data_IF_512461084505
#
_entry.id   IF_512461084505
#
_cell.length_a   1.000
_cell.length_b   1.000
_cell.length_c   1.000
_cell.angle_alpha   90.00
_cell.angle_beta   90.00
_cell.angle_gamma   90.00
#
_symmetry.space_group_name_H-M   'P 1'
#
loop_
_entity.id
_entity.type
_entity.pdbx_description
1 polymer ?
#
# COMPACT_ATOMS: atom_id res chain seq x y z
N UNK A 1 -14.55 25.98 -12.56
CA UNK A 1 -16.23 26.68 -12.62
C UNK A 1 -16.72 25.47 -13.26
N UNK A 2 -16.60 24.72 -14.02
CA UNK A 2 -17.35 23.26 -14.07
C UNK A 2 -17.00 22.10 -13.21
N UNK A 3 -16.19 22.29 -12.92
CA UNK A 3 -15.96 20.66 -11.74
C UNK A 3 -17.28 21.18 -10.52
N UNK A 4 -17.39 22.50 -9.90
CA UNK A 4 -18.31 22.89 -9.20
C UNK A 4 -20.16 23.05 -9.22
N UNK A 5 -19.74 23.23 -10.49
CA UNK A 5 -21.50 23.50 -10.76
C UNK A 5 -21.46 21.70 -11.68
N UNK A 6 -21.08 20.95 -11.95
CA UNK A 6 -21.25 19.67 -12.98
C UNK A 6 -21.75 18.63 -12.02
N UNK A 7 -22.07 18.53 -10.60
CA UNK A 7 -22.65 17.90 -9.89
C UNK A 7 -23.18 17.45 -9.26
N UNK A 8 -24.22 16.65 -9.23
CA UNK A 8 -26.04 16.13 -9.17
C UNK A 8 -26.29 16.65 -7.92
N UNK A 9 -27.29 17.83 -7.91
CA UNK A 9 -28.38 18.31 -6.66
C UNK A 9 -28.45 17.54 -5.76
N UNK A 10 -27.95 17.86 -4.54
CA UNK A 10 -28.10 17.07 -3.06
C UNK A 10 -27.47 16.05 -3.09
N UNK A 11 -25.98 16.12 -3.83
CA UNK A 11 -24.93 14.83 -3.30
C UNK A 11 -23.72 15.45 -2.87
N UNK A 12 -22.91 14.34 -2.21
CA UNK A 12 -22.09 15.09 -1.07
C UNK A 12 -21.05 16.70 -1.82
N UNK A 13 -20.93 17.23 -0.94
CA UNK A 13 -19.94 18.52 -1.48
C UNK A 13 -19.41 19.20 0.05
N UNK A 14 -18.26 19.37 0.08
CA UNK A 14 -17.89 20.67 1.14
C UNK A 14 -18.37 22.03 0.91
N UNK A 15 -18.61 22.64 -0.67
CA UNK A 15 -19.58 23.77 -0.37
C UNK A 15 -18.35 24.74 -1.06
N UNK A 16 -17.32 24.26 -1.90
CA UNK A 16 -16.17 25.17 -2.67
C UNK A 16 -16.84 25.72 -3.90
N UNK A 17 -16.63 27.42 -4.02
CA UNK A 17 -16.95 28.15 -4.62
C UNK A 17 -15.84 28.24 -5.84
N UNK A 18 -16.79 28.35 -6.91
CA UNK A 18 -16.05 28.50 -8.48
C UNK A 18 -14.99 30.32 -8.05
N UNK A 19 -13.58 29.66 -8.80
CA UNK A 19 -12.67 30.81 -8.25
C UNK A 19 -11.55 30.48 -7.27
N UNK A 20 -12.38 29.74 -6.41
CA UNK A 20 -11.18 29.21 -5.47
C UNK A 20 -10.14 28.58 -5.47
N UNK A 21 -9.20 29.06 -4.45
CA UNK A 21 -7.55 27.92 -4.74
C UNK A 21 -8.07 27.39 -3.69
N UNK A 22 -7.02 26.52 -4.10
CA UNK A 22 -7.06 25.06 -2.23
C UNK A 22 -5.99 24.14 -2.53
N UNK A 23 -4.95 24.15 -1.49
CA UNK A 23 -3.87 23.65 -1.48
C UNK A 23 -4.27 21.84 -1.68
N UNK A 24 -3.55 20.73 -2.52
CA UNK A 24 -4.14 19.63 -2.80
C UNK A 24 -4.56 18.85 -1.82
N UNK A 25 -3.38 19.03 -0.67
CA UNK A 25 -3.72 18.32 0.62
C UNK A 25 -5.18 18.85 1.45
N UNK A 26 -6.23 19.72 1.28
CA UNK A 26 -7.11 20.33 1.49
C UNK A 26 -8.14 19.38 0.52
N UNK A 27 -8.08 19.11 -0.62
CA UNK A 27 -8.69 18.75 -1.69
C UNK A 27 -8.64 17.57 -0.79
N UNK A 28 -7.36 16.46 -0.71
CA UNK A 28 -8.14 15.14 -0.21
C UNK A 28 -8.35 15.11 0.99
N UNK A 29 -8.31 15.62 1.65
CA UNK A 29 -9.41 15.89 3.43
C UNK A 29 -10.88 15.74 2.91
N UNK A 30 -11.49 17.22 1.92
CA UNK A 30 -12.55 17.15 1.15
C UNK A 30 -12.97 16.03 0.65
N UNK A 31 -12.11 14.87 -0.09
CA UNK A 31 -12.46 13.88 -0.77
C UNK A 31 -12.68 12.72 0.07
N UNK A 32 -11.69 12.81 0.87
CA UNK A 32 -11.76 11.67 2.11
C UNK A 32 -12.67 11.27 3.01
N UNK A 33 -12.91 12.61 3.68
CA UNK A 33 -13.76 12.84 5.16
C UNK A 33 -14.96 12.72 4.71
N UNK A 34 -15.25 13.76 3.84
CA UNK A 34 -16.75 14.23 3.19
C UNK A 34 -17.17 13.88 1.90
N UNK A 35 -16.61 13.23 1.05
CA UNK A 35 -16.58 12.84 0.04
C UNK A 35 -17.15 13.71 -1.20
N UNK A 36 -16.37 14.74 -1.32
CA UNK A 36 -16.89 15.94 -2.00
C UNK A 36 -16.43 15.60 -3.06
N UNK A 37 -17.77 15.62 -4.27
CA UNK A 37 -17.81 15.40 -5.67
C UNK A 37 -17.31 16.52 -6.03
N UNK A 38 -17.37 18.00 -5.52
CA UNK A 38 -16.85 19.00 -6.58
C UNK A 38 -15.05 19.01 -7.02
N UNK A 39 -14.86 18.46 -5.70
CA UNK A 39 -13.56 18.58 -5.34
C UNK A 39 -12.82 17.65 -5.99
N UNK A 40 -13.39 16.36 -5.69
CA UNK A 40 -13.14 14.94 -7.01
C UNK A 40 -12.85 15.53 -8.45
N UNK A 41 -13.72 16.16 -8.71
CA UNK A 41 -14.24 16.65 -10.50
C UNK A 41 -13.03 17.87 -10.22
N UNK A 42 -12.84 18.92 -9.47
CA UNK A 42 -11.70 19.87 -9.87
C UNK A 42 -10.15 19.64 -10.09
N UNK A 43 -10.12 18.53 -8.82
CA UNK A 43 -8.47 17.38 -9.23
C UNK A 43 -8.60 16.35 -10.00
N UNK A 44 -9.54 16.00 -10.79
CA UNK A 44 -9.44 15.66 -12.17
C UNK A 44 -9.10 16.49 -13.63
N UNK A 45 -9.83 17.54 -12.88
CA UNK A 45 -9.70 18.61 -14.43
C UNK A 45 -8.58 19.16 -14.03
N UNK A 46 -8.07 19.43 -13.44
CA UNK A 46 -6.65 20.07 -12.66
C UNK A 46 -5.53 18.62 -13.46
N UNK A 47 -5.37 17.33 -12.96
CA UNK A 47 -4.74 16.36 -13.33
C UNK A 47 -4.50 15.94 -14.63
N UNK A 48 -5.70 15.43 -15.31
CA UNK A 48 -5.84 15.40 -16.23
C UNK A 48 -6.49 16.27 -17.63
N UNK A 49 -6.87 17.72 -17.19
CA UNK A 49 -7.13 18.65 -18.36
C UNK A 49 -8.77 18.40 -18.43
N UNK A 50 -9.18 17.36 -18.34
CA UNK A 50 -10.41 16.94 -18.26
C UNK A 50 -11.17 15.89 -17.29
N UNK A 51 -12.24 15.78 -17.05
CA UNK A 51 -12.69 14.73 -16.20
C UNK A 51 -12.83 13.46 -17.30
N UNK A 52 -13.18 13.72 -18.22
CA UNK A 52 -12.77 11.85 -18.79
C UNK A 52 -11.33 11.70 -19.47
N UNK A 53 -10.41 12.69 -19.68
CA UNK A 53 -8.79 12.07 -19.40
C UNK A 53 -8.47 11.79 -18.20
N UNK A 54 -8.88 11.99 -17.26
CA UNK A 54 -8.76 11.71 -15.59
C UNK A 54 -9.34 10.75 -15.65
N UNK A 55 -10.88 9.97 -16.46
CA UNK A 55 -11.06 8.66 -16.05
C UNK A 55 -10.25 7.30 -16.76
N UNK A 56 -9.83 8.04 -18.24
CA UNK A 56 -8.94 7.16 -18.95
C UNK A 56 -8.01 7.20 -18.07
N UNK A 57 -6.85 8.08 -17.44
CA UNK A 57 -5.75 7.80 -16.40
C UNK A 57 -6.22 7.01 -15.37
N UNK A 58 -7.34 6.97 -14.94
CA UNK A 58 -7.95 6.46 -13.86
C UNK A 58 -7.75 4.54 -14.21
N UNK A 59 -8.54 4.45 -15.08
CA UNK A 59 -8.93 2.79 -15.75
C UNK A 59 -7.13 2.09 -16.77
N UNK A 60 -6.23 3.09 -17.20
CA UNK A 60 -4.63 3.13 -17.30
C UNK A 60 -4.32 2.27 -16.20
N UNK A 61 -4.44 3.11 -14.64
CA UNK A 61 -4.08 2.81 -13.47
C UNK A 61 -4.30 1.46 -13.00
N UNK A 62 -5.78 1.34 -13.25
CA UNK A 62 -5.98 0.05 -12.39
C UNK A 62 -6.10 -1.02 -13.60
N UNK A 63 -5.34 -1.19 -14.51
CA UNK A 63 -5.03 -2.13 -15.51
C UNK A 63 -3.69 -2.13 -15.34
N UNK A 64 -2.25 -1.53 -14.99
CA UNK A 64 -1.36 -1.50 -14.45
C UNK A 64 -1.12 -2.00 -13.08
N UNK A 65 -2.26 -1.88 -12.18
CA UNK A 65 -2.18 -2.44 -11.35
C UNK A 65 -2.63 -4.43 -10.76
N UNK A 66 -3.16 -4.63 -12.64
CA UNK A 66 -3.63 -5.98 -12.28
C UNK A 66 -5.28 -5.75 -12.11
N UNK A 67 -6.08 -4.86 -12.36
CA UNK A 67 -7.29 -4.49 -12.23
C UNK A 67 -7.76 -5.15 -13.34
N UNK A 68 -8.81 -6.09 -13.45
CA UNK A 68 -9.39 -6.69 -14.50
C UNK A 68 -10.93 -6.61 -15.04
N UNK A 69 -11.80 -6.69 -13.84
CA UNK A 69 -13.11 -6.09 -13.48
C UNK A 69 -13.44 -4.97 -12.84
N UNK A 70 -12.83 -3.88 -13.75
CA UNK A 70 -12.70 -2.37 -12.88
C UNK A 70 -12.95 -1.56 -14.38
N UNK A 71 -13.55 -0.99 -14.42
CA UNK A 71 -14.52 0.21 -15.36
C UNK A 71 -14.54 1.46 -14.63
N UNK A 72 -14.04 2.80 -14.80
CA UNK A 72 -14.13 3.92 -14.18
C UNK A 72 -14.53 5.29 -15.07
N UNK A 73 -15.76 5.84 -15.18
CA UNK A 73 -16.45 6.71 -16.23
C UNK A 73 -16.30 8.08 -15.26
N UNK A 74 -16.36 8.34 -13.84
CA UNK A 74 -16.04 9.30 -13.78
C UNK A 74 -15.34 9.75 -12.34
N UNK A 75 -14.69 10.76 -11.99
CA UNK A 75 -13.75 11.02 -10.28
C UNK A 75 -14.44 10.82 -9.09
N UNK A 76 -15.81 11.15 -8.73
CA UNK A 76 -16.48 11.05 -7.82
C UNK A 76 -17.23 10.08 -7.49
N UNK A 77 -17.17 8.79 -8.21
CA UNK A 77 -17.69 7.72 -7.91
C UNK A 77 -19.36 7.80 -7.92
N UNK A 78 -20.10 8.76 -8.42
CA UNK A 78 -21.66 8.58 -9.16
C UNK A 78 -21.80 8.03 -10.23
N UNK A 79 -23.19 7.22 -9.69
CA UNK A 79 -23.80 6.12 -10.51
C UNK A 79 -23.34 6.47 -12.24
N UNK A 80 -23.05 5.41 -12.81
CA UNK A 80 -22.99 5.14 -14.67
C UNK A 80 -23.20 4.07 -14.76
N UNK A 81 -23.44 3.33 -16.13
CA UNK A 81 -23.49 1.76 -15.69
C UNK A 81 -22.61 1.23 -16.36
N UNK A 82 -21.23 1.76 -16.65
CA UNK A 82 -20.44 1.55 -17.55
C UNK A 82 -19.64 1.71 -16.23
N UNK A 83 -19.97 2.26 -15.11
CA UNK A 83 -18.62 2.45 -13.56
C UNK A 83 -18.86 1.32 -13.04
N UNK A 84 -17.58 0.84 -13.00
CA UNK A 84 -18.24 -0.78 -12.30
C UNK A 84 -16.58 -1.34 -11.56
N UNK A 85 -16.44 -2.07 -10.62
CA UNK A 85 -15.50 -2.31 -9.91
C UNK A 85 -16.23 -3.96 -9.61
N UNK A 86 -15.11 -4.95 -8.67
CA UNK A 86 -14.74 -6.09 -7.85
C UNK A 86 -14.17 -5.72 -6.65
N UNK A 87 -14.59 -6.31 -5.56
CA UNK A 87 -14.66 -6.65 -4.02
C UNK A 87 -12.53 -6.86 -4.46
N UNK A 88 -12.70 -8.24 -5.15
CA UNK A 88 -10.87 -7.98 -5.47
C UNK A 88 -10.14 -7.02 -6.18
N UNK A 89 -10.73 -6.70 -7.42
CA UNK A 89 -9.85 -5.34 -7.92
C UNK A 89 -9.71 -4.02 -6.54
N UNK A 90 -10.39 -3.44 -5.90
CA UNK A 90 -10.82 -2.65 -5.08
C UNK A 90 -10.01 -3.08 -3.85
N UNK A 91 -9.81 -4.47 -3.81
CA UNK A 91 -8.96 -4.23 -2.39
C UNK A 91 -7.06 -4.28 -2.98
N UNK A 92 -7.08 -4.49 -4.59
CA UNK A 92 -5.55 -4.36 -4.37
C UNK A 92 -5.71 -2.59 -5.51
N UNK A 93 -6.10 -1.99 -5.65
CA UNK A 93 -6.36 -0.49 -5.25
C UNK A 93 -6.38 -0.02 -3.94
N UNK A 94 -6.84 -0.51 -3.36
CA UNK A 94 -6.88 0.14 -1.54
C UNK A 94 -5.06 -0.72 -0.88
N UNK A 95 -4.73 -1.69 -1.10
CA UNK A 95 -3.43 -1.79 -1.28
C UNK A 95 -2.20 -1.19 -1.38
N UNK A 96 -2.49 -0.26 -2.88
CA UNK A 96 -1.57 0.58 -3.51
C UNK A 96 -1.65 1.70 -2.56
N UNK A 97 -3.08 2.01 -2.31
CA UNK A 97 -3.89 3.88 -1.38
C UNK A 97 -3.05 3.46 0.08
N UNK A 98 -2.97 2.79 0.67
CA UNK A 98 -2.20 2.76 1.95
C UNK A 98 -1.11 1.70 2.39
N UNK A 99 -0.15 2.47 0.58
CA UNK A 99 1.14 2.40 0.80
C UNK A 99 1.43 3.93 0.72
N UNK A 100 0.95 4.77 0.80
CA UNK A 100 0.99 6.39 0.65
C UNK A 100 0.49 6.61 2.03
N UNK A 101 1.72 7.50 2.83
CA UNK A 101 1.66 7.82 4.26
C UNK A 101 0.82 8.85 4.25
N UNK A 102 0.42 10.08 3.42
CA UNK A 102 -0.10 10.63 3.69
C UNK A 102 -1.68 10.95 3.66
N UNK A 103 -1.99 9.88 2.30
CA UNK A 103 -3.59 9.13 2.00
C UNK A 103 -3.76 8.40 3.22
N UNK A 104 -3.31 7.80 3.93
CA UNK A 104 -3.93 6.49 4.91
C UNK A 104 -3.83 7.73 6.21
N UNK A 105 -2.93 8.58 6.60
CA UNK A 105 -3.66 9.51 7.82
C UNK A 105 -4.75 9.85 7.37
N UNK A 106 -4.94 10.44 5.86
CA UNK A 106 -6.26 11.10 6.20
C UNK A 106 -7.38 10.59 5.73
N UNK A 107 -7.55 9.51 5.59
CA UNK A 107 -7.85 8.19 5.36
C UNK A 107 -8.41 8.15 7.46
N UNK A 108 -7.73 7.74 7.93
CA UNK A 108 -8.33 7.64 9.55
C UNK A 108 -8.05 8.62 10.25
N UNK A 109 -8.34 10.12 9.58
CA UNK A 109 -8.64 11.21 10.43
C UNK A 109 -9.97 11.43 10.64
N UNK A 110 -10.65 11.45 11.45
CA UNK A 110 -11.83 11.50 12.71
C UNK A 110 -12.60 13.21 11.92
N UNK A 111 -11.92 14.41 12.49
CA UNK A 111 -12.37 15.23 11.41
C UNK A 111 -10.70 16.18 11.17
N UNK A 112 -10.87 16.98 10.51
CA UNK A 112 -10.33 17.77 10.05
C UNK A 112 -10.82 19.60 10.13
N UNK A 113 -10.16 20.45 10.48
CA UNK A 113 -10.10 22.18 10.29
C UNK A 113 -10.20 22.83 9.14
N UNK A 114 -10.76 22.61 8.56
CA UNK A 114 -10.74 23.45 6.97
C UNK A 114 -10.89 24.89 7.38
N UNK A 115 -9.72 25.43 6.96
CA UNK A 115 -9.14 27.08 7.84
C UNK A 115 -9.56 28.26 6.49
N UNK A 116 -10.29 29.40 6.61
CA UNK A 116 -9.94 30.42 5.73
C UNK A 116 -8.70 30.54 5.14
N UNK A 117 -8.72 30.99 4.44
CA UNK A 117 -7.37 31.26 3.27
C UNK A 117 -8.01 33.13 2.76
N UNK A 118 -6.71 33.45 1.74
CA UNK A 118 -6.91 34.81 0.95
C UNK A 118 -7.78 34.34 -0.13
N UNK A 119 -7.78 33.02 -0.81
CA UNK A 119 -8.08 32.09 -1.85
C UNK A 119 -9.63 31.52 -1.69
N UNK A 120 -9.84 31.17 -0.35
CA UNK A 120 -10.66 30.74 0.11
C UNK A 120 -11.33 30.94 1.16
N UNK A 121 -12.45 31.51 1.49
CA UNK A 121 -13.10 32.62 2.76
C UNK A 121 -14.07 31.72 3.59
N UNK A 122 -14.09 30.09 3.31
CA UNK A 122 -14.79 29.36 4.68
C UNK A 122 -14.11 28.84 5.83
N UNK A 123 -14.53 28.90 6.58
CA UNK A 123 -14.00 27.90 8.02
C UNK A 123 -15.06 27.06 9.04
N UNK A 124 -14.66 25.78 8.24
CA UNK A 124 -15.97 24.80 9.52
C UNK A 124 -14.55 23.58 9.54
N UNK A 125 -15.43 22.39 10.41
CA UNK A 125 -14.95 21.14 10.63
C UNK A 125 -15.93 20.66 9.28
N UNK A 126 -14.25 19.59 8.71
CA UNK A 126 -14.71 18.45 8.01
C UNK A 126 -15.25 17.09 9.33
N UNK A 127 -15.53 16.62 9.02
CA UNK A 127 -16.02 15.10 9.73
C UNK A 127 -16.04 13.92 8.91
N UNK A 128 -15.42 12.76 9.18
CA UNK A 128 -15.88 11.79 8.21
C UNK A 128 -17.10 10.92 8.15
N UNK A 129 -16.93 10.35 7.34
CA UNK A 129 -18.44 9.39 7.13
C UNK A 129 -18.01 8.21 7.77
N UNK A 130 -17.15 7.57 7.82
CA UNK A 130 -16.69 6.86 8.15
C UNK A 130 -16.48 6.17 9.78
N UNK A 131 -17.51 5.36 10.23
CA UNK A 131 -18.53 4.94 11.77
C UNK A 131 -17.43 4.08 12.07
N UNK A 132 -16.17 3.42 11.77
CA UNK A 132 -15.49 2.86 12.43
C UNK A 132 -14.18 4.23 12.96
N UNK A 133 -13.80 4.86 12.02
CA UNK A 133 -13.21 5.96 12.27
C UNK A 133 -13.88 7.07 13.41
N UNK A 134 -14.78 7.20 13.32
CA UNK A 134 -15.04 7.96 14.41
C UNK A 134 -15.62 7.30 15.72
N UNK A 135 -14.91 6.33 15.77
CA UNK A 135 -15.16 5.17 17.19
C UNK A 135 -16.30 4.61 17.44
N UNK A 136 -17.68 5.58 16.74
CA UNK A 136 -18.80 5.14 16.63
C UNK A 136 -19.04 3.35 16.68
N UNK A 137 -18.27 2.98 15.78
CA UNK A 137 -17.81 1.98 15.72
C UNK A 137 -16.39 1.17 16.11
N UNK A 138 -15.83 0.50 17.54
CA UNK A 138 -14.71 0.58 18.06
C UNK A 138 -13.86 -0.66 17.08
N UNK A 139 -12.70 -0.74 16.76
CA UNK A 139 -12.02 -1.46 16.19
C UNK A 139 -11.23 -1.79 16.92
N UNK A 140 -10.04 -2.54 16.99
CA UNK A 140 -8.34 -2.38 16.96
C UNK A 140 -7.68 -2.48 16.06
N UNK A 141 -6.55 -1.52 16.19
CA UNK A 141 -5.60 -1.88 15.33
C UNK A 141 -6.19 -1.20 13.69
N UNK A 142 -7.51 -0.44 13.87
CA UNK A 142 -7.94 0.04 12.48
C UNK A 142 -6.72 1.44 12.45
N UNK A 143 -6.53 1.42 10.58
CA UNK A 143 -5.59 1.86 10.13
C UNK A 143 -6.99 3.29 9.50
N UNK A 144 -7.18 3.12 8.78
CA UNK A 144 -8.61 3.97 8.01
C UNK A 144 -9.39 3.27 6.92
N UNK A 145 -9.98 4.30 6.19
CA UNK A 145 -10.99 3.75 5.29
C UNK A 145 -11.74 4.49 4.94
N UNK A 146 -12.57 4.04 3.76
CA UNK A 146 -13.14 5.22 2.92
C UNK A 146 -14.66 4.29 2.58
N UNK A 147 -16.10 5.43 2.82
CA UNK A 147 -17.28 4.97 2.55
C UNK A 147 -17.77 5.19 1.23
N UNK A 148 -18.86 4.26 0.76
CA UNK A 148 -19.70 4.88 -0.63
C UNK A 148 -20.66 4.75 -0.59
N UNK A 149 -21.54 5.42 -1.12
CA UNK A 149 -23.01 5.00 -1.28
C UNK A 149 -23.65 5.63 -2.49
N UNK A 150 -24.65 4.65 -3.53
CA UNK A 150 -25.32 5.06 -4.28
C UNK A 150 -26.54 4.31 -4.44
N UNK A 151 -27.68 4.90 -4.92
CA UNK A 151 -29.04 4.06 -4.99
C UNK A 151 -28.83 2.77 -5.84
N UNK A 152 -27.74 2.58 -6.63
CA UNK A 152 -27.22 1.43 -7.01
C UNK A 152 -26.39 0.88 -6.66
N UNK A 153 -25.53 0.96 -5.70
CA UNK A 153 -24.02 0.41 -5.33
C UNK A 153 -24.77 0.09 -3.82
N UNK A 154 -25.31 0.57 -3.81
CA UNK A 154 -25.78 0.85 -1.82
C UNK A 154 -24.91 0.75 -0.96
N UNK A 155 -24.66 0.55 0.39
CA UNK A 155 -23.08 1.01 1.12
C UNK A 155 -22.08 -0.01 1.11
N UNK A 156 -21.20 0.47 0.54
CA UNK A 156 -19.56 0.47 0.44
C UNK A 156 -18.90 1.08 1.41
N UNK A 157 -17.66 -0.26 1.82
CA UNK A 157 -16.90 0.17 2.84
C UNK A 157 -15.26 -0.34 2.50
N UNK A 158 -14.82 0.33 2.38
CA UNK A 158 -13.04 -0.20 2.17
C UNK A 158 -12.42 0.13 3.46
N UNK A 159 -11.81 -0.94 4.41
CA UNK A 159 -10.99 -0.76 5.29
C UNK A 159 -9.49 -1.35 5.54
N UNK A 160 -8.71 -0.21 6.13
CA UNK A 160 -7.48 -1.02 6.08
C UNK A 160 -7.55 -0.84 7.98
N UNK A 161 -6.55 -2.39 8.65
CA UNK A 161 -6.28 -2.40 10.17
C UNK A 161 -5.38 -2.87 10.15
N UNK A 162 -4.33 -3.07 11.26
CA UNK A 162 -3.23 -3.71 11.61
C UNK A 162 -3.01 -4.23 12.65
N UNK A 163 -2.56 -5.92 13.42
CA UNK A 163 -2.36 -6.40 14.18
C UNK A 163 -0.97 -7.17 14.28
N UNK A 164 -0.11 -7.07 15.41
CA UNK A 164 0.80 -7.54 15.01
C UNK A 164 1.76 -7.38 13.90
N UNK A 165 1.70 -6.58 13.24
CA UNK A 165 2.57 -6.28 11.63
C UNK A 165 1.85 -6.91 10.88
N UNK A 166 0.82 -7.68 11.05
CA UNK A 166 -0.24 -7.92 9.80
C UNK A 166 -1.40 -6.92 9.42
N UNK A 167 -0.95 -6.54 8.04
CA UNK A 167 -1.92 -4.95 7.79
C UNK A 167 -3.51 -6.17 6.66
N UNK A 168 -4.34 -6.15 6.80
CA UNK A 168 -5.41 -6.32 6.67
C UNK A 168 -6.38 -5.23 5.83
N UNK A 169 -6.89 -5.78 4.24
CA UNK A 169 -8.08 -4.79 3.61
C UNK A 169 -9.07 -5.72 3.58
N UNK A 170 -10.34 -5.56 4.07
CA UNK A 170 -11.11 -5.72 3.93
C UNK A 170 -11.96 -4.83 3.07
N UNK A 171 -13.05 -4.96 2.11
CA UNK A 171 -13.62 -4.82 1.25
C UNK A 171 -15.36 -5.13 1.33
N UNK A 172 -16.06 -4.43 1.45
CA UNK A 172 -17.98 -4.48 1.79
C UNK A 172 -18.32 -4.10 0.66
N UNK A 173 -19.20 -4.45 -0.09
CA UNK A 173 -19.94 -3.75 -1.24
C UNK A 173 -21.28 -4.24 -1.38
N UNK A 174 -22.23 -3.58 -1.76
CA UNK A 174 -24.09 -3.52 -1.97
C UNK A 174 -24.19 -4.04 -0.60
N UNK A 175 -24.30 -3.65 0.64
CA UNK A 175 -24.61 -3.18 1.74
C UNK A 175 -25.89 -2.46 2.32
N UNK A 176 -26.76 -3.24 3.18
CA UNK A 176 -27.74 -2.04 3.64
C UNK A 176 -27.07 -1.51 5.09
N UNK A 177 -27.44 -0.07 5.34
CA UNK A 177 -26.47 0.17 6.51
C UNK A 177 -27.48 -0.35 7.58
N UNK A 178 -26.87 -0.91 8.47
CA UNK A 178 -25.64 0.01 9.50
C UNK A 178 -24.17 -1.55 8.98
N UNK A 179 -24.75 -2.35 8.34
CA UNK A 179 -24.58 -3.84 8.37
C UNK A 179 -22.79 -3.78 7.80
N UNK A 180 -22.59 -2.80 6.44
CA UNK A 180 -21.12 -2.46 6.29
C UNK A 180 -20.26 -2.52 7.35
N UNK A 181 -20.51 -1.84 8.16
CA UNK A 181 -19.49 -1.47 9.69
C UNK A 181 -19.46 -3.00 10.36
N UNK A 182 -20.45 -3.56 10.28
CA UNK A 182 -20.69 -5.16 11.65
C UNK A 182 -19.60 -6.23 10.60
N UNK A 183 -20.21 -6.55 9.22
CA UNK A 183 -19.65 -7.19 7.98
C UNK A 183 -18.28 -6.94 7.81
N UNK A 184 -17.41 -5.83 8.20
CA UNK A 184 -16.53 -5.31 8.07
C UNK A 184 -15.48 -5.84 9.18
N UNK A 185 -16.10 -5.78 10.96
CA UNK A 185 -15.39 -6.44 12.04
C UNK A 185 -15.15 -7.82 11.58
N UNK A 186 -16.18 -8.22 11.64
CA UNK A 186 -16.39 -9.46 11.02
C UNK A 186 -15.43 -10.26 10.50
N UNK A 187 -15.09 -9.51 9.25
CA UNK A 187 -14.36 -9.78 8.08
C UNK A 187 -12.75 -9.65 8.85
N UNK A 188 -12.45 -9.05 9.13
CA UNK A 188 -11.28 -8.47 9.58
C UNK A 188 -11.19 -9.32 10.69
N UNK A 189 -11.52 -9.76 11.76
CA UNK A 189 -12.00 -11.02 13.02
C UNK A 189 -11.89 -11.74 12.25
N UNK A 190 -12.23 -12.43 11.04
CA UNK A 190 -11.88 -13.83 10.70
C UNK A 190 -10.39 -13.86 9.86
N UNK A 191 -9.35 -12.59 9.47
CA UNK A 191 -8.50 -12.43 8.95
C UNK A 191 -7.47 -12.88 9.57
N UNK A 192 -7.22 -11.62 10.68
CA UNK A 192 -6.79 -11.86 12.52
C UNK A 192 -6.70 -13.09 13.05
N UNK A 193 -7.86 -14.03 13.13
CA UNK A 193 -7.89 -14.97 13.95
C UNK A 193 -7.24 -16.27 13.07
N UNK A 194 -7.38 -16.30 11.66
CA UNK A 194 -7.04 -17.48 11.65
C UNK A 194 -5.76 -17.20 10.52
N UNK A 195 -5.34 -15.95 10.29
CA UNK A 195 -4.37 -15.86 9.26
C UNK A 195 -2.86 -15.51 10.13
N UNK A 196 -1.90 -15.57 10.15
CA UNK A 196 -0.89 -15.19 10.62
C UNK A 196 0.24 -14.94 9.63
N UNK A 197 1.41 -14.25 10.17
CA UNK A 197 2.67 -13.32 9.35
C UNK A 197 3.60 -14.54 9.03
N UNK A 198 4.29 -15.02 8.82
CA UNK A 198 5.81 -16.52 9.01
C UNK A 198 6.79 -16.07 8.32
N UNK A 199 7.96 -15.07 9.10
CA UNK A 199 9.11 -14.91 8.44
C UNK A 199 9.86 -16.39 7.58
N UNK A 200 10.32 -15.91 6.31
CA UNK A 200 10.34 -16.39 5.64
C UNK A 200 12.13 -16.48 5.82
N UNK A 201 12.84 -16.02 6.53
CA UNK A 201 14.62 -16.19 6.50
C UNK A 201 14.68 -16.99 7.77
N UNK A 202 13.57 -17.21 8.84
CA UNK A 202 13.45 -17.92 10.06
C UNK A 202 13.72 -19.54 9.81
N UNK A 203 12.48 -19.74 8.67
CA UNK A 203 11.69 -20.78 7.89
C UNK A 203 12.65 -21.58 6.95
N UNK A 204 13.08 -20.70 5.95
CA UNK A 204 13.46 -21.28 4.78
C UNK A 204 15.07 -22.10 4.82
N UNK A 205 15.01 -22.98 4.44
CA UNK A 205 16.27 -24.28 4.00
C UNK A 205 16.57 -24.32 3.19
N UNK A 206 15.91 -24.12 2.03
CA UNK A 206 16.33 -24.93 0.61
C UNK A 206 17.01 -23.57 0.08
N UNK A 207 16.98 -22.80 -0.04
CA UNK A 207 17.12 -21.39 -0.40
C UNK A 207 18.11 -20.49 0.60
N UNK A 208 18.50 -21.00 1.58
CA UNK A 208 18.82 -20.70 2.85
C UNK A 208 20.89 -20.29 1.98
N UNK A 209 21.56 -19.50 1.67
CA UNK A 209 22.69 -19.02 1.54
C UNK A 209 23.62 -18.97 2.04
N UNK A 210 23.43 -18.69 3.58
CA UNK A 210 23.91 -18.53 4.87
C UNK A 210 24.79 -19.63 4.66
N UNK A 211 24.22 -20.87 5.05
CA UNK A 211 24.49 -22.21 5.18
C UNK A 211 25.23 -23.06 3.91
N UNK A 212 25.30 -22.29 3.02
CA UNK A 212 25.88 -23.33 1.94
C UNK A 212 27.39 -23.20 1.88
N UNK A 213 28.06 -24.55 2.18
CA UNK A 213 29.24 -25.10 2.52
C UNK A 213 30.58 -24.43 1.48
N UNK A 214 30.12 -24.02 0.13
CA UNK A 214 30.58 -23.35 -0.71
C UNK A 214 31.44 -21.67 0.00
N UNK A 215 31.05 -21.28 0.86
CA UNK A 215 31.44 -20.08 1.44
C UNK A 215 32.31 -20.35 2.76
N UNK A 216 32.39 -21.76 2.90
CA UNK A 216 32.90 -21.96 4.65
C UNK A 216 34.22 -22.94 3.82
N UNK A 217 35.40 -22.07 3.00
CA UNK A 217 36.45 -22.58 3.14
C UNK A 217 37.43 -21.82 3.98
N UNK A 218 37.90 -23.30 4.53
CA UNK A 218 38.73 -23.20 6.10
C UNK A 218 39.97 -22.50 5.55
N UNK A 219 40.16 -22.31 4.10
CA UNK A 219 41.65 -22.01 3.43
C UNK A 219 41.67 -20.57 3.17
N UNK A 220 40.89 -19.56 4.07
CA UNK A 220 40.79 -17.82 3.12
C UNK A 220 41.72 -17.35 3.73
N UNK A 221 42.48 -17.53 2.46
CA UNK A 221 43.70 -16.15 2.47
C UNK A 221 43.48 -14.73 2.55
N UNK A 222 42.12 -14.54 2.65
CA UNK A 222 42.02 -12.99 2.31
C UNK A 222 40.77 -12.76 3.48
N UNK A 223 40.69 -13.59 4.42
CA UNK A 223 39.82 -13.43 5.97
C UNK A 223 38.28 -13.70 5.53
N UNK A 224 37.45 -13.62 6.74
CA UNK A 224 36.00 -14.18 6.39
C UNK A 224 35.23 -13.47 5.12
N UNK A 225 35.24 -13.46 4.00
CA UNK A 225 34.36 -13.42 3.08
C UNK A 225 32.76 -13.78 3.69
N UNK A 226 31.94 -12.19 4.14
CA UNK A 226 30.55 -12.39 4.06
C UNK A 226 30.09 -12.85 2.89
N UNK A 227 28.81 -13.97 2.92
CA UNK A 227 27.78 -14.19 1.29
C UNK A 227 27.69 -12.53 0.81
N UNK A 228 27.78 -12.53 -0.67
CA UNK A 228 27.66 -11.43 -1.11
C UNK A 228 26.13 -11.32 -1.40
N UNK A 229 25.47 -12.69 -1.48
CA UNK A 229 23.80 -13.23 -1.41
C UNK A 229 23.12 -13.17 0.12
N UNK A 230 22.15 -12.88 0.11
CA UNK A 230 21.09 -12.81 1.75
C UNK A 230 19.65 -13.17 0.66
N UNK A 231 19.01 -14.01 1.94
CA UNK A 231 17.73 -13.69 1.74
C UNK A 231 16.96 -12.39 2.48
N UNK A 232 16.35 -11.94 2.35
CA UNK A 232 15.91 -10.85 2.35
C UNK A 232 14.90 -11.04 4.16
N UNK A 233 15.86 -10.65 5.30
CA UNK A 233 15.19 -10.31 6.24
C UNK A 233 13.48 -9.80 6.55
N UNK A 234 13.28 -9.14 5.55
CA UNK A 234 11.49 -8.39 5.97
C UNK A 234 10.83 -9.52 5.06
N UNK A 235 11.33 -10.64 4.71
CA UNK A 235 10.76 -11.26 3.54
C UNK A 235 9.02 -12.17 4.87
N UNK A 236 7.72 -12.01 4.10
CA UNK A 236 6.93 -13.02 5.37
C UNK A 236 6.31 -13.44 4.15
N UNK A 237 5.52 -14.26 4.80
CA UNK A 237 4.03 -15.41 3.95
C UNK A 237 3.22 -14.77 4.83
N UNK A 238 1.74 -14.90 4.27
CA UNK A 238 0.30 -15.05 5.01
C UNK A 238 -0.14 -16.39 4.89
N UNK A 239 -0.08 -16.95 6.12
CA UNK A 239 -0.55 -18.60 6.07
C UNK A 239 -1.38 -18.59 6.86
N UNK A 240 -2.56 -19.32 6.85
CA UNK A 240 -3.21 -19.85 8.02
C UNK A 240 -2.72 -20.46 9.22
N UNK A 241 -2.82 -19.66 10.56
CA UNK A 241 -2.60 -20.46 11.22
C UNK A 241 -2.52 -22.28 11.79
N UNK A 242 -3.00 -22.95 11.12
CA UNK A 242 -3.30 -24.59 10.92
C UNK A 242 -2.24 -24.85 10.19
N UNK A 243 -1.57 -23.99 8.93
CA UNK A 243 -0.66 -24.18 8.25
C UNK A 243 0.81 -24.55 8.78
N UNK A 244 1.71 -25.17 8.15
CA UNK A 244 3.45 -25.00 8.26
C UNK A 244 4.31 -24.83 7.73
N UNK A 245 4.77 -23.97 7.46
CA UNK A 245 5.79 -23.35 6.55
C UNK A 245 6.05 -24.57 5.58
N UNK A 246 6.60 -25.82 5.63
CA UNK A 246 7.04 -26.43 5.19
C UNK A 246 6.33 -27.13 4.10
N UNK A 247 4.92 -27.14 4.44
CA UNK A 247 3.80 -27.53 2.92
C UNK A 247 3.66 -26.40 2.04
N UNK A 248 4.30 -25.42 2.07
CA UNK A 248 4.54 -24.47 1.31
C UNK A 248 4.89 -25.11 0.07
N UNK A 249 5.22 -24.71 -1.06
CA UNK A 249 5.39 -24.82 -2.24
C UNK A 249 5.89 -23.61 -2.80
N UNK A 250 7.31 -23.37 -2.91
CA UNK A 250 8.35 -22.72 -3.70
C UNK A 250 8.46 -22.83 -4.77
N UNK A 251 8.82 -21.70 -5.59
CA UNK A 251 9.26 -21.47 -7.26
C UNK A 251 10.15 -20.30 -7.26
N UNK A 252 11.64 -20.42 -7.77
CA UNK A 252 12.22 -19.26 -7.82
C UNK A 252 11.90 -18.28 -9.31
N UNK A 253 12.02 -17.74 -9.49
CA UNK A 253 12.34 -16.62 -10.38
C UNK A 253 13.62 -15.39 -10.71
N UNK A 254 14.64 -15.85 -11.64
CA UNK A 254 16.00 -14.50 -11.79
C UNK A 254 15.04 -12.92 -12.57
N UNK A 255 13.43 -12.91 -13.12
CA UNK A 255 13.22 -12.13 -13.63
C UNK A 255 12.91 -10.78 -12.11
N UNK A 256 13.95 -10.08 -12.37
CA UNK A 256 13.51 -9.42 -10.65
C UNK A 256 13.77 -7.57 -11.89
N UNK A 257 12.98 -6.60 -11.39
CA UNK A 257 12.69 -5.09 -11.63
C UNK A 257 13.76 -4.54 -10.78
N UNK A 258 14.02 -4.80 -9.83
CA UNK A 258 15.21 -4.14 -8.73
C UNK A 258 16.26 -4.57 -8.84
N UNK A 259 17.80 -3.89 -9.24
CA UNK A 259 18.82 -4.25 -9.62
C UNK A 259 19.84 -4.83 -8.56
N UNK A 260 19.01 -4.37 -6.85
CA UNK A 260 19.75 -5.22 -5.97
C UNK A 260 19.16 -6.39 -6.07
N UNK A 261 18.43 -7.22 -6.25
CA UNK A 261 17.53 -8.40 -6.42
C UNK A 261 17.93 -9.50 -7.09
N UNK A 262 18.16 -10.38 -6.93
CA UNK A 262 19.19 -11.10 -7.78
C UNK A 262 17.98 -12.26 -8.78
N UNK A 263 17.33 -12.99 -7.76
CA UNK A 263 15.82 -14.01 -7.74
C UNK A 263 14.87 -13.43 -6.28
N UNK A 264 13.70 -13.49 -7.19
CA UNK A 264 12.32 -13.57 -5.97
C UNK A 264 11.92 -15.21 -6.01
N UNK A 265 11.36 -15.82 -4.95
CA UNK A 265 11.13 -16.63 -4.45
C UNK A 265 9.41 -16.52 -4.02
N UNK A 266 8.93 -17.26 -5.03
CA UNK A 266 7.30 -17.17 -4.56
C UNK A 266 6.77 -18.19 -4.07
N UNK A 267 5.64 -18.40 -3.16
CA UNK A 267 5.38 -19.16 -2.43
C UNK A 267 3.75 -19.12 -2.49
N UNK A 268 3.32 -20.91 -2.52
CA UNK A 268 2.20 -21.28 -2.65
C UNK A 268 1.65 -21.95 -1.59
N UNK A 269 0.52 -21.61 -1.54
CA UNK A 269 -0.12 -22.92 0.10
C UNK A 269 -1.40 -23.38 -0.74
N UNK A 270 -1.54 -24.66 -0.90
CA UNK A 270 -2.58 -25.47 -1.59
C UNK A 270 -3.05 -24.41 -3.00
N UNK A 271 -2.36 -24.29 -3.66
CA UNK A 271 -2.06 -23.54 -4.95
C UNK A 271 -2.74 -21.86 -4.95
N UNK A 272 -2.80 -21.32 -3.70
CA UNK A 272 -2.46 -19.97 -3.30
C UNK A 272 -1.39 -19.47 -3.06
N UNK A 273 -1.58 -18.42 -4.08
CA UNK A 273 -0.15 -17.46 -3.47
C UNK A 273 -0.26 -17.00 -2.28
N UNK A 274 0.65 -16.88 -1.30
CA UNK A 274 0.85 -16.55 0.11
C UNK A 274 2.35 -15.62 0.61
N UNK A 275 2.90 -15.02 -0.79
CA UNK A 275 3.64 -14.22 -0.39
C UNK A 275 5.04 -14.86 -1.52
N UNK A 276 5.85 -14.01 -1.12
CA UNK A 276 7.33 -13.72 -1.67
C UNK A 276 8.46 -13.30 -1.09
N UNK A 277 10.22 -14.34 -1.04
CA UNK A 277 11.04 -13.50 -0.47
C UNK A 277 12.12 -13.29 -1.51
N UNK A 278 12.65 -12.18 -1.62
CA UNK A 278 13.81 -11.77 -2.50
C UNK A 278 15.26 -12.15 -1.76
N UNK A 279 16.10 -12.60 -3.04
CA UNK A 279 17.45 -12.83 -2.82
C UNK A 279 18.25 -11.67 -3.21
N UNK A 280 18.83 -10.70 -1.89
CA UNK A 280 19.64 -9.29 -2.27
C UNK A 280 20.75 -9.72 -2.24
N UNK A 281 21.57 -8.32 -3.40
CA UNK A 281 22.80 -8.34 -2.81
C UNK A 281 23.25 -7.90 -1.69
N UNK A 282 24.15 -8.68 -1.26
CA UNK A 282 24.92 -7.72 0.36
C UNK A 282 25.47 -6.46 0.22
N UNK A 283 25.01 -5.38 0.74
CA UNK A 283 25.71 -4.03 0.45
C UNK A 283 26.70 -3.92 1.62
N UNK A 284 26.47 -4.78 2.35
CA UNK A 284 28.14 -4.40 3.25
C UNK A 284 29.23 -4.43 3.04
N UNK A 285 29.71 -3.44 3.03
CA UNK A 285 30.99 -2.90 2.20
C UNK A 285 31.96 -3.21 2.82
N UNK A 286 32.74 -4.15 1.61
CA UNK A 286 34.11 -4.68 1.64
C UNK A 286 34.57 -3.82 2.44
N UNK A 287 34.74 -3.61 3.66
CA UNK A 287 36.36 -2.59 3.92
C UNK A 287 37.15 -2.69 3.23
N UNK A 288 37.54 -1.37 2.07
CA UNK A 288 38.48 -0.92 1.20
C UNK A 288 39.79 -1.40 2.21
N UNK A 289 40.82 -2.26 1.67
CA UNK A 289 41.79 -2.90 1.67
C UNK A 289 42.54 -1.14 1.59
N UNK A 290 43.49 -0.51 2.66
CA UNK A 290 44.15 0.17 2.71
C UNK A 290 45.19 -0.05 2.50
N UNK A 291 45.68 -0.71 1.36
CA UNK A 291 47.13 -0.88 0.71
C UNK A 291 48.27 0.24 0.99
N UNK A 292 48.40 1.42 1.57
CA UNK A 292 48.74 2.45 2.02
C UNK A 292 49.95 2.72 3.01
N UNK A 293 49.63 1.31 3.57
CA UNK A 293 50.42 1.54 5.07
C UNK A 293 51.49 1.13 4.87
N UNK A 294 52.67 0.22 4.08
CA UNK A 294 53.51 -0.90 4.37
C UNK A 294 54.74 -0.75 3.08
N UNK A 295 54.38 0.12 2.60
CA UNK A 295 55.90 0.49 1.61
C UNK A 295 56.67 1.52 2.05
N UNK A 296 56.80 2.06 2.82
CA UNK A 296 57.79 3.20 3.51
C UNK A 296 58.06 2.86 4.75
N UNK A 297 59.41 1.97 4.68
CA UNK A 297 60.28 2.38 6.13
C UNK A 297 61.35 1.24 5.81
N UNK A 298 62.34 0.83 4.69
CA UNK A 298 63.68 0.06 4.33
C UNK A 298 64.54 0.60 3.54
N UNK A 299 65.04 2.07 3.43
CA UNK A 299 66.14 2.76 3.07
C UNK A 299 66.77 4.11 3.73
N UNK A 300 67.09 2.85 4.68
CA UNK A 300 68.68 4.40 5.25
C UNK A 300 68.86 3.56 6.56
N UNK A 301 69.82 2.39 6.13
CA UNK A 301 71.46 2.45 7.02
C UNK A 301 71.57 1.35 6.07
N UNK A 302 72.61 2.20 5.46
CA UNK A 302 74.21 1.74 5.00
C UNK A 302 75.13 2.99 4.43
N UNK A 303 75.83 3.44 5.09
CA UNK A 303 76.96 3.80 4.70
C UNK A 303 77.19 4.55 6.08
N UNK A 304 77.99 4.75 6.80
CA UNK A 304 79.47 5.01 7.13
C UNK A 304 80.34 3.98 8.39
#
# INVERSE_FOLDING_TARGET
YDAVFSIEKGSSNMGIDAKESLPMEECLYGILLVSANEVSNAVAEHIGGSMEEFARLMNQRALELGCVDSHFTNANGLHDDDHYTSAYDLSVIARKFFQNELLTKISGTPTHHFEATETQPDDFILSTHNKLVTHEYSYEGLIGGKTGYTNTARQTLVTCAERNGMKLICVVMKEESPNQFTDTIDLLNYGFNNFEIVNVSEHETKFNIDNADFFQSNNDIFGSSKPILSLNKDSYLILPKTAVFKDTISSISYDTEDENQIALIDYTYNGVYVGNASVDISTEAISSYDFDSSMDDKSQEEED
#
